data_IF_484134844675
#
_entry.id   IF_484134844675
#
_cell.length_a   1.000
_cell.length_b   1.000
_cell.length_c   1.000
_cell.angle_alpha   90.00
_cell.angle_beta   90.00
_cell.angle_gamma   90.00
#
_symmetry.space_group_name_H-M   'P 1'
#
loop_
_entity.id
_entity.type
_entity.pdbx_description
1 polymer ?
#
# COMPACT_ATOMS: atom_id res chain seq x y z
N UNK A 1 -3.60 -4.22 16.41
CA UNK A 1 -4.27 -4.85 17.35
C UNK A 1 -5.73 -5.34 17.55
N UNK A 2 -6.68 -4.34 17.23
CA UNK A 2 -7.62 -3.98 16.97
C UNK A 2 -8.77 -5.56 16.06
N UNK A 3 -7.87 -5.61 14.81
CA UNK A 3 -8.45 -6.65 13.74
C UNK A 3 -7.82 -7.84 14.13
N UNK A 4 -6.45 -7.60 14.68
CA UNK A 4 -5.64 -8.92 14.74
C UNK A 4 -5.72 -9.77 15.88
N UNK A 5 -5.74 -11.43 15.35
CA UNK A 5 -5.72 -12.52 16.58
C UNK A 5 -7.19 -13.03 16.65
N UNK A 6 -8.06 -12.70 15.27
CA UNK A 6 -9.10 -13.29 14.88
C UNK A 6 -9.43 -14.12 14.32
N UNK A 7 -8.04 -14.66 13.91
CA UNK A 7 -8.19 -15.31 12.39
C UNK A 7 -9.23 -15.00 10.82
N UNK A 8 -10.00 -14.24 11.13
CA UNK A 8 -11.31 -13.63 10.17
C UNK A 8 -10.58 -12.73 9.36
N UNK A 9 -10.78 -12.80 7.75
CA UNK A 9 -10.40 -11.59 6.84
C UNK A 9 -11.56 -10.64 6.97
N UNK A 10 -10.36 -9.55 6.88
CA UNK A 10 -10.43 -8.28 6.58
C UNK A 10 -10.62 -7.47 5.48
N UNK A 11 -11.44 -6.37 5.38
CA UNK A 11 -11.59 -5.56 3.98
C UNK A 11 -10.62 -4.23 4.44
N UNK A 12 -9.82 -3.80 3.47
CA UNK A 12 -8.59 -2.50 3.63
C UNK A 12 -8.85 -2.09 2.77
N UNK A 13 -9.15 -0.39 2.39
CA UNK A 13 -9.16 0.54 1.56
C UNK A 13 -8.41 1.59 2.06
N UNK A 14 -7.50 1.66 0.90
CA UNK A 14 -6.23 2.96 1.31
C UNK A 14 -6.64 3.90 -0.01
N UNK A 15 -7.23 5.26 0.33
CA UNK A 15 -7.10 6.22 -0.33
C UNK A 15 -6.06 7.35 -0.68
N UNK A 16 -5.61 7.57 -1.42
CA UNK A 16 -4.29 8.42 -1.69
C UNK A 16 -4.41 9.56 -2.75
N UNK A 17 -4.37 10.82 -2.59
CA UNK A 17 -4.55 12.09 -3.36
C UNK A 17 -3.40 12.40 -3.32
N UNK A 18 -2.15 11.75 -4.21
CA UNK A 18 -1.01 12.02 -4.11
C UNK A 18 -0.74 13.39 -4.60
N UNK A 19 -1.86 14.12 -5.66
CA UNK A 19 -1.47 15.26 -6.21
C UNK A 19 -0.59 15.07 -7.60
N UNK A 20 -0.67 15.90 -8.31
CA UNK A 20 -0.20 15.93 -9.94
C UNK A 20 1.70 16.36 -9.44
N UNK A 21 2.19 16.27 -10.26
CA UNK A 21 3.85 16.17 -9.96
C UNK A 21 4.30 16.39 -11.74
N UNK A 22 5.22 16.87 -11.36
CA UNK A 22 6.10 17.60 -12.85
C UNK A 22 5.95 16.16 -13.82
N UNK A 23 5.97 16.58 -15.60
CA UNK A 23 6.01 15.39 -16.22
C UNK A 23 7.53 15.03 -16.38
N UNK A 24 8.16 15.94 -16.28
CA UNK A 24 10.02 15.58 -16.06
C UNK A 24 10.23 14.80 -14.55
N UNK A 25 9.13 14.54 -13.99
CA UNK A 25 9.90 13.96 -12.99
C UNK A 25 10.35 12.42 -12.85
N UNK A 26 11.48 12.24 -12.39
CA UNK A 26 12.16 10.48 -12.61
C UNK A 26 10.81 9.25 -12.06
N UNK A 27 10.33 10.27 -11.02
CA UNK A 27 8.85 9.58 -10.94
C UNK A 27 8.09 8.81 -11.93
N UNK A 28 8.07 9.43 -12.67
CA UNK A 28 7.28 9.53 -13.87
C UNK A 28 7.66 8.48 -15.37
N UNK A 29 9.21 8.53 -14.88
CA UNK A 29 9.54 7.63 -16.09
C UNK A 29 9.56 6.23 -15.39
N UNK A 30 8.94 5.27 -16.56
CA UNK A 30 9.39 3.94 -16.37
C UNK A 30 10.37 2.84 -16.30
N UNK A 31 11.62 3.43 -17.11
CA UNK A 31 13.07 2.75 -16.91
C UNK A 31 13.53 3.16 -15.26
N UNK A 32 13.77 4.25 -14.98
CA UNK A 32 14.04 4.85 -13.75
C UNK A 32 13.48 4.81 -12.94
N UNK A 33 12.14 4.57 -12.27
CA UNK A 33 11.14 5.13 -11.62
C UNK A 33 9.98 3.94 -11.44
N UNK A 34 9.97 3.09 -12.06
CA UNK A 34 9.03 1.85 -12.42
C UNK A 34 7.56 2.40 -12.50
N UNK A 35 7.33 4.24 -12.53
CA UNK A 35 6.26 5.08 -12.37
C UNK A 35 6.03 5.20 -10.92
N UNK A 36 5.02 5.86 -10.71
CA UNK A 36 4.84 6.51 -8.96
C UNK A 36 3.70 5.65 -8.22
N UNK A 37 3.65 4.26 -9.06
CA UNK A 37 3.24 3.54 -8.11
C UNK A 37 4.15 1.98 -7.68
N UNK A 38 5.35 1.94 -8.04
CA UNK A 38 6.34 1.40 -7.67
C UNK A 38 6.76 2.19 -6.59
N UNK A 39 7.83 3.70 -6.80
CA UNK A 39 7.97 4.23 -5.84
C UNK A 39 7.07 4.57 -4.62
N UNK A 40 6.16 5.03 -4.42
CA UNK A 40 5.19 5.37 -3.69
C UNK A 40 4.19 5.10 -3.35
N UNK A 41 3.33 4.24 -4.04
CA UNK A 41 2.32 3.06 -4.17
C UNK A 41 2.72 2.01 -2.98
N UNK A 42 4.07 1.62 -3.33
CA UNK A 42 4.33 0.64 -2.73
C UNK A 42 4.14 0.80 -0.90
N UNK A 43 4.38 1.85 -0.54
CA UNK A 43 3.98 2.19 1.29
C UNK A 43 2.61 1.75 1.53
N UNK A 44 1.34 1.93 0.69
CA UNK A 44 0.23 1.71 0.72
C UNK A 44 0.01 -0.11 0.50
N UNK A 45 0.73 -0.87 -0.07
CA UNK A 45 0.87 -2.04 -0.31
C UNK A 45 1.15 -2.75 1.07
N UNK A 46 2.38 -2.37 1.13
CA UNK A 46 2.96 -2.75 2.91
C UNK A 46 2.20 -2.18 3.80
N UNK A 47 1.48 -1.38 4.32
CA UNK A 47 0.04 -0.71 5.30
C UNK A 47 -1.00 -1.98 5.21
N UNK A 48 -1.26 -2.12 3.60
CA UNK A 48 -2.47 -3.41 3.92
C UNK A 48 -1.94 -4.49 4.55
N UNK A 49 -0.70 -5.36 4.21
CA UNK A 49 0.18 -6.33 4.87
C UNK A 49 0.00 -6.39 6.10
N UNK A 50 0.36 -4.92 6.22
CA UNK A 50 1.03 -5.10 7.99
C UNK A 50 -0.60 -4.71 8.91
N UNK A 51 -1.41 -4.17 7.87
CA UNK A 51 -2.86 -4.36 8.96
C UNK A 51 -3.53 -5.44 8.57
N UNK A 52 -3.57 -6.32 7.92
CA UNK A 52 -4.14 -7.92 7.49
C UNK A 52 -2.90 -8.86 8.37
N UNK A 53 -1.19 -8.61 8.84
CA UNK A 53 -0.71 -9.23 8.63
C UNK A 53 -0.58 -10.39 8.21
N UNK A 54 -1.21 -10.10 6.87
CA UNK A 54 -0.51 -11.45 5.25
C UNK A 54 0.15 -10.89 4.28
N UNK A 55 0.68 -11.67 3.44
CA UNK A 55 1.04 -11.19 2.04
C UNK A 55 -0.17 -11.20 1.30
N UNK A 56 -0.09 -10.05 -0.13
CA UNK A 56 -0.81 -9.98 -1.07
C UNK A 56 -0.32 -11.45 -1.90
N UNK A 57 -1.42 -12.35 -2.17
CA UNK A 57 -1.14 -13.32 -3.51
C UNK A 57 -1.00 -13.14 -4.93
N UNK A 58 -2.43 -12.37 -5.14
CA UNK A 58 -2.45 -11.71 -6.51
C UNK A 58 -3.08 -9.76 -6.16
N UNK A 59 -2.51 -9.34 -7.29
CA UNK A 59 -3.25 -8.03 -7.75
C UNK A 59 -4.38 -8.27 -8.60
N UNK A 60 -4.95 -7.25 -8.86
CA UNK A 60 -5.46 -6.79 -10.24
C UNK A 60 -5.89 -4.96 -10.03
N UNK A 61 -4.94 -4.62 -11.24
CA UNK A 61 -5.26 -2.94 -11.62
C UNK A 61 -5.86 -2.15 -12.57
N UNK A 62 -6.71 -1.53 -12.77
CA UNK A 62 -7.02 -0.64 -13.78
C UNK A 62 -6.65 0.73 -13.15
N UNK A 63 -6.50 1.50 -14.64
CA UNK A 63 -6.16 2.78 -15.03
C UNK A 63 -7.54 3.96 -15.58
N UNK A 64 -7.25 4.85 -14.75
CA UNK A 64 -8.16 5.90 -15.63
C UNK A 64 -8.23 6.42 -16.81
N UNK A 65 -8.72 5.66 -17.87
CA UNK A 65 -8.61 6.03 -19.47
C UNK A 65 -7.79 5.02 -19.95
N UNK A 66 -7.84 3.36 -19.31
CA UNK A 66 -6.96 2.81 -19.93
C UNK A 66 -5.29 2.99 -19.94
N UNK A 67 -4.60 1.72 -21.06
CA UNK A 67 -3.34 2.04 -21.17
C UNK A 67 -3.35 3.39 -21.92
N UNK A 68 -2.67 4.44 -21.69
CA UNK A 68 -1.92 5.14 -21.95
C UNK A 68 -0.91 5.38 -22.73
N UNK A 69 -0.49 4.89 -23.99
CA UNK A 69 1.09 4.77 -24.45
C UNK A 69 1.50 6.02 -23.99
N UNK A 70 2.80 5.85 -23.88
CA UNK A 70 3.47 7.10 -23.20
C UNK A 70 3.44 8.46 -22.61
N UNK A 71 2.20 8.35 -21.91
CA UNK A 71 2.14 9.35 -20.83
C UNK A 71 2.10 8.82 -19.57
N UNK A 72 2.53 9.12 -18.49
CA UNK A 72 2.17 9.21 -17.46
C UNK A 72 1.08 9.04 -16.57
N UNK A 73 0.32 8.18 -16.05
CA UNK A 73 -1.00 8.57 -15.32
C UNK A 73 -1.00 7.27 -13.89
N UNK A 74 -1.20 8.34 -13.21
CA UNK A 74 -0.97 8.03 -11.37
C UNK A 74 -2.02 7.59 -11.16
N UNK A 75 -3.43 7.78 -12.02
CA UNK A 75 -4.77 7.51 -11.35
C UNK A 75 -5.28 5.65 -11.61
N UNK A 76 -5.37 4.92 -10.73
CA UNK A 76 -5.64 4.04 -10.68
C UNK A 76 -6.06 3.18 -9.14
N UNK A 77 -7.11 2.48 -9.33
CA UNK A 77 -7.24 1.46 -8.52
C UNK A 77 -6.76 0.06 -8.89
N UNK A 78 -6.19 -0.61 -7.27
CA UNK A 78 -5.36 -1.48 -7.08
C UNK A 78 -6.52 -2.76 -6.25
N UNK A 79 -6.67 -3.39 -6.58
CA UNK A 79 -7.76 -4.87 -5.48
C UNK A 79 -6.74 -5.99 -5.05
N UNK A 80 -6.31 -6.31 -4.14
CA UNK A 80 -5.25 -6.87 -3.79
C UNK A 80 -5.68 -8.33 -2.77
N UNK A 81 -5.68 -9.48 -3.44
CA UNK A 81 -6.08 -10.77 -2.54
C UNK A 81 -4.91 -10.88 -1.74
N UNK A 82 -5.24 -11.19 -0.24
CA UNK A 82 -4.43 -11.41 0.39
C UNK A 82 -4.34 -13.22 0.90
N UNK A 83 -3.29 -13.40 1.41
CA UNK A 83 -3.24 -14.93 1.86
C UNK A 83 -4.29 -15.44 2.61
N UNK A 84 -4.13 -14.88 3.66
CA UNK A 84 -5.34 -14.72 5.23
C UNK A 84 -6.93 -15.09 4.40
N UNK A 85 -7.05 -14.49 2.85
CA UNK A 85 -8.37 -14.16 2.50
C UNK A 85 -8.81 -12.68 3.22
N UNK A 86 -8.19 -12.10 3.13
CA UNK A 86 -8.27 -10.16 3.45
C UNK A 86 -8.65 -10.29 2.34
N UNK A 87 -8.81 -8.73 1.73
CA UNK A 87 -8.78 -7.78 0.48
C UNK A 87 -8.41 -6.14 0.91
N UNK A 88 -7.18 -6.20 0.34
CA UNK A 88 -6.84 -4.53 0.13
C UNK A 88 -7.40 -3.82 -1.15
N UNK A 89 -7.78 -2.58 -1.35
CA UNK A 89 -7.70 -1.83 -2.35
C UNK A 89 -6.94 -0.80 -2.17
N UNK A 90 -5.99 -0.46 -3.13
CA UNK A 90 -5.49 1.01 -3.24
C UNK A 90 -6.11 1.53 -4.03
N UNK A 91 -6.82 3.09 -3.75
CA UNK A 91 -7.62 3.92 -4.83
C UNK A 91 -5.96 4.97 -4.51
N UNK A 92 -4.97 5.02 -5.94
CA UNK A 92 -4.07 6.01 -6.14
C UNK A 92 -4.60 7.14 -7.41
N UNK A 93 -4.55 8.31 -7.16
CA UNK A 93 -5.22 9.35 -7.55
C UNK A 93 -3.62 10.98 -7.36
N UNK A 94 -4.05 11.65 -8.79
CA UNK A 94 -2.86 12.56 -8.76
C UNK A 94 -3.63 13.36 -9.46
N UNK A 95 -4.79 13.13 -9.89
CA UNK A 95 -6.17 14.07 -10.15
C UNK A 95 -7.01 15.15 -9.33
N UNK A 96 -7.05 14.40 -7.93
CA UNK A 96 -7.39 15.41 -7.23
C UNK A 96 -6.90 16.56 -6.57
N UNK A 97 -8.01 17.61 -6.13
CA UNK A 97 -7.47 18.94 -5.56
C UNK A 97 -7.07 18.60 -4.34
N UNK A 98 -6.03 19.28 -3.79
CA UNK A 98 -5.03 19.37 -3.05
C UNK A 98 -5.16 19.62 -1.62
N UNK A 99 -6.38 20.19 -1.74
CA UNK A 99 -6.77 20.98 -0.62
C UNK A 99 -7.62 19.90 0.67
N UNK A 100 -8.32 18.47 -0.92
CA UNK A 100 -8.69 17.26 0.47
C UNK A 100 -7.82 16.75 0.83
N UNK A 101 -7.89 15.74 2.14
CA UNK A 101 -6.90 15.44 3.08
C UNK A 101 -6.17 14.27 1.83
N UNK A 102 -4.74 13.74 1.90
CA UNK A 102 -4.03 13.52 1.27
C UNK A 102 -4.28 12.03 1.41
N UNK A 103 -4.40 11.25 2.31
CA UNK A 103 -4.52 10.34 3.02
C UNK A 103 -5.23 9.72 3.36
N UNK A 104 -6.78 8.36 3.57
CA UNK A 104 -7.82 7.76 4.27
C UNK A 104 -7.34 6.56 3.97
N UNK A 105 -7.58 5.97 5.15
CA UNK A 105 -7.07 4.32 5.65
C UNK A 105 -8.45 4.00 5.93
N UNK A 106 -9.33 3.09 5.21
CA UNK A 106 -10.46 2.18 6.27
C UNK A 106 -10.12 0.64 6.01
N UNK A 107 -10.45 0.50 7.55
CA UNK A 107 -10.42 -1.11 7.84
C UNK A 107 -11.91 -1.76 8.32
N UNK A 108 -12.66 -2.85 7.69
CA UNK A 108 -13.79 -3.42 7.64
C UNK A 108 -13.85 -5.33 8.22
N UNK A 109 -14.42 -5.16 9.40
CA UNK A 109 -13.96 -6.80 9.54
C UNK A 109 -14.93 -7.35 11.11
N UNK A 110 -15.09 -7.85 11.41
CA UNK A 110 -15.49 -8.29 12.60
C UNK A 110 -16.71 -7.30 13.82
N UNK A 111 -17.71 -6.72 12.81
CA UNK A 111 -18.37 -6.10 13.11
C UNK A 111 -17.31 -4.34 13.79
N UNK A 112 -16.37 -4.23 13.20
CA UNK A 112 -15.89 -3.41 13.68
C UNK A 112 -15.12 -2.49 12.04
N UNK A 113 -15.38 -1.12 12.63
CA UNK A 113 -14.89 -0.13 11.64
C UNK A 113 -13.82 0.83 11.73
N UNK A 114 -12.21 0.69 11.40
CA UNK A 114 -11.56 1.85 11.95
C UNK A 114 -11.29 2.72 10.14
N UNK A 115 -11.00 3.87 10.74
CA UNK A 115 -11.19 4.77 9.86
C UNK A 115 -9.51 5.86 10.39
N UNK A 116 -8.34 5.58 9.61
CA UNK A 116 -7.43 7.04 9.70
C UNK A 116 -7.82 7.98 8.74
N UNK A 117 -7.57 9.48 9.37
CA UNK A 117 -8.09 10.63 8.26
C UNK A 117 -6.49 11.30 8.13
N UNK A 118 -5.97 11.76 7.11
CA UNK A 118 -4.83 12.68 6.98
C UNK A 118 -3.40 12.34 7.99
N UNK A 119 -3.45 11.21 8.85
CA UNK A 119 -2.75 10.86 9.57
C UNK A 119 -2.67 11.90 11.27
N UNK A 120 -3.97 12.32 10.67
CA UNK A 120 -4.13 12.84 12.05
C UNK A 120 -5.29 13.22 12.83
N UNK A 121 -6.11 11.82 12.48
CA UNK A 121 -7.03 11.69 12.89
C UNK A 121 -7.32 10.12 12.77
N UNK A 122 -7.49 9.41 13.96
CA UNK A 122 -8.31 7.63 14.49
C UNK A 122 -9.55 7.70 14.33
N UNK A 123 -10.51 6.85 14.28
CA UNK A 123 -11.80 6.25 14.71
C UNK A 123 -11.89 4.35 14.44
N UNK A 124 -12.36 4.76 15.75
CA UNK A 124 -12.89 2.68 16.03
C UNK A 124 -14.30 2.95 15.96
N UNK A 125 -15.04 2.22 15.26
CA UNK A 125 -16.51 1.97 15.72
C UNK A 125 -16.64 0.61 15.95
N UNK A 126 -17.56 0.61 17.04
CA UNK A 126 -17.73 -0.91 17.47
C UNK A 126 -18.63 -1.28 18.08
N UNK A 127 -19.59 -2.20 18.46
CA UNK A 127 -20.70 -2.22 19.13
C UNK A 127 -21.48 -1.01 19.79
N UNK A 128 -21.70 0.03 18.56
CA UNK A 128 -22.35 1.09 18.29
C UNK A 128 -22.04 2.59 18.88
N UNK A 129 -20.64 2.24 19.52
CA UNK A 129 -20.13 3.24 19.57
C UNK A 129 -18.47 3.96 18.99
N UNK A 130 -18.17 4.76 18.80
CA UNK A 130 -17.05 5.42 17.99
C UNK A 130 -16.17 6.16 19.12
N UNK A 131 -14.32 5.44 19.17
CA UNK A 131 -14.20 5.79 19.87
C UNK A 131 -12.65 7.29 18.79
N UNK A 132 -12.16 8.06 19.24
CA UNK A 132 -11.56 8.97 18.37
C UNK A 132 -10.50 9.09 19.41
N UNK A 133 -9.02 9.21 18.15
CA UNK A 133 -7.70 9.62 18.59
C UNK A 133 -7.33 10.80 17.52
N UNK A 134 -6.92 11.57 18.25
CA UNK A 134 -5.95 12.98 17.71
C UNK A 134 -4.36 12.67 17.74
N UNK A 135 -3.83 12.45 16.39
CA UNK A 135 -2.08 12.44 16.79
C UNK A 135 -1.88 13.72 16.97
N UNK A 136 -1.06 14.66 18.11
CA UNK A 136 -0.22 15.70 18.78
C UNK A 136 0.73 15.82 17.48
N UNK A 137 1.50 14.35 17.37
CA UNK A 137 2.26 14.54 16.53
C UNK A 137 2.22 14.28 14.84
N UNK A 138 3.21 15.71 14.38
CA UNK A 138 2.98 15.15 12.66
C UNK A 138 4.32 14.93 12.44
N UNK A 139 3.99 13.71 11.64
CA UNK A 139 5.40 12.95 11.29
C UNK A 139 4.75 11.53 10.21
N UNK A 140 5.78 10.97 9.61
CA UNK A 140 5.54 9.99 9.00
C UNK A 140 6.34 8.76 9.29
N UNK A 141 6.63 9.22 11.20
CA UNK A 141 7.25 8.13 11.21
C UNK A 141 8.94 7.60 10.97
N UNK A 142 9.08 8.92 9.82
CA UNK A 142 10.40 8.42 9.58
C UNK A 142 12.18 8.37 10.87
N UNK A 143 11.85 9.25 11.59
CA UNK A 143 12.69 9.51 12.63
C UNK A 143 12.25 7.87 13.58
N UNK A 144 11.14 6.98 13.66
CA UNK A 144 11.00 6.17 14.67
C UNK A 144 11.82 5.00 13.71
N UNK A 145 11.16 4.80 12.30
CA UNK A 145 11.85 4.20 11.58
C UNK A 145 12.99 3.78 11.28
N UNK A 146 14.20 5.22 11.41
CA UNK A 146 15.78 5.41 11.13
C UNK A 146 16.18 4.76 12.89
N UNK A 147 15.37 4.99 13.51
CA UNK A 147 15.74 4.52 15.23
C UNK A 147 15.84 3.36 15.45
N UNK A 148 14.47 2.49 14.97
CA UNK A 148 14.53 1.32 14.66
C UNK A 148 15.00 0.64 14.36
N UNK A 149 15.96 1.04 12.63
CA UNK A 149 16.82 0.48 11.88
C UNK A 149 18.44 0.23 12.61
N UNK A 150 18.48 1.70 13.27
CA UNK A 150 20.02 2.04 14.04
C UNK A 150 20.30 0.73 14.83
N UNK A 151 18.93 0.16 15.90
CA UNK A 151 18.79 -0.35 16.95
C UNK A 151 19.04 -2.13 17.04
N UNK A 152 18.18 -2.27 15.73
CA UNK A 152 18.20 -3.84 14.90
C UNK A 152 19.65 -3.81 14.60
N UNK A 153 20.23 -2.94 14.11
CA UNK A 153 21.84 -3.03 13.39
C UNK A 153 22.72 -3.25 14.65
N UNK A 154 22.38 -2.16 15.83
CA UNK A 154 23.68 -2.71 16.87
C UNK A 154 23.08 -3.60 17.59
N UNK A 155 21.70 -4.02 17.79
CA UNK A 155 21.78 -5.42 18.78
C UNK A 155 21.73 -6.61 18.16
N UNK A 156 20.85 -6.39 17.46
CA UNK A 156 20.33 -7.84 16.82
C UNK A 156 19.12 -8.16 16.84
N UNK A 157 18.30 -7.45 17.02
CA UNK A 157 16.92 -7.38 17.45
C UNK A 157 15.79 -6.75 16.29
N UNK A 158 15.01 -7.88 15.99
CA UNK A 158 14.07 -7.79 15.25
C UNK A 158 12.84 -6.44 15.24
N UNK A 159 13.56 -5.41 15.56
CA UNK A 159 12.24 -4.38 15.35
C UNK A 159 11.88 -3.59 14.00
N UNK A 160 13.40 -4.00 13.80
CA UNK A 160 13.03 -3.58 11.53
C UNK A 160 11.99 -4.41 10.90
N UNK A 161 11.17 -3.54 9.74
CA UNK A 161 10.56 -4.08 8.64
C UNK A 161 11.09 -6.01 8.35
N UNK A 162 10.83 -6.95 8.53
CA UNK A 162 11.52 -8.34 8.10
C UNK A 162 11.38 -8.24 6.85
N UNK A 163 13.08 -8.88 6.15
CA UNK A 163 13.33 -8.44 5.24
C UNK A 163 12.74 -9.28 4.05
N UNK A 164 11.93 -10.72 4.22
CA UNK A 164 10.69 -11.32 3.45
C UNK A 164 9.63 -10.58 3.10
N UNK A 165 9.19 -9.48 4.25
CA UNK A 165 7.80 -8.57 4.22
C UNK A 165 8.31 -7.29 3.28
N UNK A 166 9.40 -7.28 2.81
CA UNK A 166 9.82 -6.10 1.91
C UNK A 166 9.84 -6.49 0.60
N UNK A 167 10.78 -8.34 0.78
CA UNK A 167 10.56 -9.12 -0.35
C UNK A 167 9.03 -8.57 -1.10
N UNK A 168 7.79 -9.41 -0.13
CA UNK A 168 6.61 -9.59 -0.50
C UNK A 168 5.80 -8.32 -1.22
N UNK A 169 5.89 -7.29 -0.51
CA UNK A 169 5.71 -5.67 -0.78
C UNK A 169 6.11 -5.63 -2.38
N UNK A 170 7.32 -5.47 -2.28
CA UNK A 170 8.25 -5.29 -3.80
C UNK A 170 7.26 -6.61 -5.12
N UNK A 171 7.37 -8.06 -4.58
CA UNK A 171 6.70 -8.61 -5.25
C UNK A 171 4.97 -8.06 -5.34
N UNK A 172 4.30 -7.63 -4.74
CA UNK A 172 3.18 -7.14 -4.81
C UNK A 172 2.70 -6.13 -5.40
N UNK A 173 3.87 -5.12 -5.18
CA UNK A 173 3.95 -3.72 -6.23
C UNK A 173 3.91 -3.77 -7.74
N UNK A 174 5.22 -4.82 -8.18
CA UNK A 174 5.28 -4.96 -9.63
C UNK A 174 4.58 -6.20 -9.78
N UNK A 175 3.18 -6.95 -9.00
CA UNK A 175 2.10 -7.68 -9.88
C UNK A 175 1.24 -6.69 -10.14
N UNK A 176 0.82 -5.10 -9.48
CA UNK A 176 -0.03 -4.74 -9.72
C UNK A 176 1.14 -3.44 -11.15
N UNK A 177 1.47 -3.00 -11.05
CA UNK A 177 2.31 -2.65 -12.67
C UNK A 177 2.22 -3.56 -13.79
N UNK A 178 2.29 -4.86 -13.43
CA UNK A 178 2.40 -5.76 -14.34
C UNK A 178 0.86 -6.03 -14.83
N UNK A 179 -0.75 -5.54 -14.22
CA UNK A 179 -1.67 -5.87 -14.10
C UNK A 179 -2.13 -4.98 -14.64
N UNK A 180 -1.69 -3.70 -14.45
CA UNK A 180 -1.80 -1.94 -15.37
C UNK A 180 -1.15 -2.37 -16.58
N UNK A 181 -0.06 -2.92 -17.27
CA UNK A 181 0.47 -3.32 -18.58
C UNK A 181 -0.37 -4.45 -19.33
N UNK A 182 -1.04 -5.60 -18.48
CA UNK A 182 -1.83 -6.37 -19.50
C UNK A 182 -3.51 -6.59 -19.10
N UNK A 183 -3.61 -5.72 -18.26
CA UNK A 183 -5.04 -5.39 -17.52
C UNK A 183 -5.44 -7.07 -17.50
N UNK A 184 -5.04 -8.13 -16.51
CA UNK A 184 -5.46 -9.03 -16.25
C UNK A 184 -4.72 -9.25 -14.86
N UNK A 185 -5.32 -10.26 -13.95
CA UNK A 185 -4.81 -10.32 -12.45
C UNK A 185 -3.44 -10.85 -12.74
N UNK A 186 -2.80 -11.01 -11.79
CA UNK A 186 -1.50 -11.38 -11.91
C UNK A 186 -1.02 -11.66 -10.44
N UNK A 187 -0.16 -12.82 -10.14
CA UNK A 187 0.25 -13.12 -9.05
C UNK A 187 1.74 -12.89 -8.56
N UNK A 188 1.86 -12.75 -6.97
CA UNK A 188 2.97 -12.09 -6.82
C UNK A 188 3.68 -13.24 -7.48
N UNK A 189 4.41 -14.58 -7.21
CA UNK A 189 5.04 -15.29 -7.35
C UNK A 189 5.24 -15.54 -8.69
N UNK A 190 4.54 -15.07 -9.65
CA UNK A 190 5.01 -15.24 -11.61
C UNK A 190 5.48 -13.74 -11.81
N UNK A 191 5.91 -13.06 -11.20
CA UNK A 191 7.08 -11.62 -10.84
C UNK A 191 8.40 -11.13 -10.37
N UNK A 192 8.04 -12.79 -9.79
CA UNK A 192 9.76 -12.61 -8.72
C UNK A 192 10.84 -13.90 -9.72
N UNK A 193 9.76 -14.65 -10.25
CA UNK A 193 10.85 -15.59 -11.37
C UNK A 193 11.12 -15.10 -12.66
N UNK A 194 12.30 -14.34 -12.73
CA UNK A 194 12.87 -14.06 -14.15
C UNK A 194 12.94 -15.39 -14.76
N UNK A 195 12.73 -15.82 -16.34
CA UNK A 195 13.07 -16.69 -16.96
C UNK A 195 14.75 -17.04 -17.16
N UNK A 196 15.01 -16.04 -16.62
CA UNK A 196 16.66 -15.91 -17.03
C UNK A 196 17.84 -16.41 -15.74
N UNK A 197 16.82 -17.12 -14.88
CA UNK A 197 17.57 -17.71 -13.64
C UNK A 197 18.22 -19.10 -14.20
N UNK A 198 17.74 -20.10 -15.17
CA UNK A 198 17.82 -21.76 -15.48
C UNK A 198 18.33 -21.49 -17.11
N UNK A 199 20.11 -21.15 -16.83
CA UNK A 199 21.36 -21.41 -17.68
C UNK A 199 22.47 -21.82 -16.98
#
# INVERSE_FOLDING_TARGET
>A
EEFAGSGSPIEIVCRVNAGEIKADSWYQDADEGGWRIVSEGCHWVDLIQFIAGSTVERAYAEMVGGKLAGKSNDNCVATLRLRDGSIGTLIYVANGDTTAGKERIEVFGQNRTAVIDNWRQATITSKGKTRKWSAGATGKGHAAEMQAFIDAARTGSDACLPFGDAVACTAATFAIATSLLTEVPVRCDDVMHSPETEN
#
